data_IF_694323275676
#
_entry.id   IF_694323275676
#
_cell.length_a   1.000
_cell.length_b   1.000
_cell.length_c   1.000
_cell.angle_alpha   90.00
_cell.angle_beta   90.00
_cell.angle_gamma   90.00
#
_symmetry.space_group_name_H-M   'P 1'
#
loop_
_entity.id
_entity.type
_entity.pdbx_description
1 polymer ?
#
# COMPACT_ATOMS: atom_id res chain seq x y z
N UNK A 1 -11.86 -2.24 2.34
CA UNK A 1 -11.36 -1.22 1.47
C UNK A 1 -10.18 -1.83 1.13
N UNK A 2 -10.30 -2.58 -0.62
CA UNK A 2 -9.59 -2.66 -1.15
C UNK A 2 -8.73 -1.90 -1.99
N UNK A 3 -7.24 -2.51 -1.92
CA UNK A 3 -6.10 -1.42 -2.01
C UNK A 3 -5.83 -2.23 -3.50
N UNK A 4 -5.19 -1.50 -4.69
CA UNK A 4 -4.35 -2.44 -5.82
C UNK A 4 -3.17 -1.31 -5.49
N UNK A 5 -2.54 -2.53 -6.01
CA UNK A 5 -0.60 -1.88 -6.52
C UNK A 5 -0.69 -2.01 -7.90
N UNK A 6 0.01 -0.59 -8.25
CA UNK A 6 -0.40 -0.26 -9.53
C UNK A 6 1.30 -0.38 -10.18
N UNK A 7 1.95 -1.01 -9.77
CA UNK A 7 4.21 -0.64 -9.79
C UNK A 7 4.42 -1.48 -11.11
N UNK A 8 5.17 -1.15 -11.82
CA UNK A 8 5.47 -1.58 -13.00
C UNK A 8 6.67 -2.41 -12.92
N UNK A 9 7.01 -3.18 -12.45
CA UNK A 9 8.83 -4.05 -12.63
C UNK A 9 8.57 -5.49 -11.48
N UNK A 10 9.62 -5.88 -10.60
CA UNK A 10 10.38 -6.83 -9.85
C UNK A 10 10.20 -6.20 -8.58
N UNK A 11 9.12 -6.32 -7.55
CA UNK A 11 9.01 -5.67 -6.40
C UNK A 11 9.95 -6.53 -5.73
N UNK A 12 10.76 -5.85 -4.74
CA UNK A 12 11.44 -6.21 -3.67
C UNK A 12 10.85 -6.42 -2.18
N UNK A 13 10.40 -5.16 -2.08
CA UNK A 13 9.82 -4.52 -0.98
C UNK A 13 8.53 -4.11 -1.24
N UNK A 14 7.46 -4.39 -0.51
CA UNK A 14 6.14 -3.48 -0.20
C UNK A 14 6.06 -3.02 1.07
N UNK A 15 5.29 -1.79 0.74
CA UNK A 15 5.04 -1.09 2.40
C UNK A 15 3.61 -0.39 2.04
N UNK A 16 2.42 -0.81 2.51
CA UNK A 16 1.43 0.10 2.76
C UNK A 16 1.27 1.16 4.17
N UNK A 17 1.24 1.86 4.11
CA UNK A 17 0.75 2.78 5.29
C UNK A 17 -0.67 2.66 4.97
N UNK A 18 -1.45 2.23 6.23
CA UNK A 18 -3.20 3.05 5.19
C UNK A 18 -3.51 4.38 6.33
N UNK A 19 -2.77 5.28 6.82
CA UNK A 19 -3.56 6.01 7.51
C UNK A 19 -3.71 6.51 8.69
N UNK A 20 -4.27 5.13 9.24
CA UNK A 20 -5.10 5.25 10.38
C UNK A 20 -4.55 4.37 11.15
N UNK A 21 -3.03 4.63 11.44
CA UNK A 21 -1.54 3.94 12.51
C UNK A 21 -1.40 2.64 12.09
N UNK A 22 -1.76 2.22 11.13
CA UNK A 22 -2.02 0.57 10.96
C UNK A 22 -1.17 0.55 9.62
N UNK A 23 -0.06 -0.43 9.52
CA UNK A 23 0.60 -0.83 8.21
C UNK A 23 0.62 -2.23 7.57
N UNK A 24 0.91 -2.69 6.54
CA UNK A 24 1.09 -3.71 6.00
C UNK A 24 2.64 -3.75 5.38
N UNK A 25 3.79 -4.82 5.32
CA UNK A 25 4.86 -4.48 4.94
C UNK A 25 5.59 -6.34 4.79
N UNK A 26 6.55 -6.26 3.22
CA UNK A 26 7.33 -7.37 3.48
C UNK A 26 8.05 -7.54 1.94
N UNK A 27 9.14 -8.49 2.19
CA UNK A 27 10.08 -8.82 1.62
C UNK A 27 9.43 -9.98 0.16
N UNK A 28 8.86 -10.51 0.91
CA UNK A 28 8.03 -11.53 -0.15
C UNK A 28 6.71 -11.38 -0.72
N UNK A 29 7.04 -10.88 -2.23
CA UNK A 29 6.01 -10.38 -2.80
C UNK A 29 4.86 -11.30 -3.04
N UNK A 30 3.24 -10.80 -2.80
CA UNK A 30 2.59 -12.26 -2.08
C UNK A 30 1.25 -11.86 -2.90
N UNK A 31 0.30 -12.27 -3.76
CA UNK A 31 -0.76 -11.51 -4.07
C UNK A 31 -1.68 -10.55 -3.02
N UNK A 32 -1.49 -10.99 -1.57
CA UNK A 32 -2.33 -10.35 -0.45
C UNK A 32 -1.66 -9.32 0.13
N UNK A 33 -0.24 -9.38 -0.44
CA UNK A 33 0.86 -8.15 0.18
C UNK A 33 0.68 -6.91 -1.05
N UNK A 34 0.41 -6.96 -2.54
CA UNK A 34 0.35 -6.62 -3.47
C UNK A 34 -1.38 -5.19 -3.25
N UNK A 35 -2.08 -6.45 -3.35
CA UNK A 35 -3.25 -6.12 -3.25
C UNK A 35 -4.59 -6.36 -1.77
N UNK A 36 -4.11 -5.86 -0.33
CA UNK A 36 -4.12 -5.92 0.29
C UNK A 36 -5.61 -5.69 0.75
N UNK A 37 -6.49 -6.14 1.78
CA UNK A 37 -7.63 -5.95 2.61
C UNK A 37 -7.62 -4.73 3.60
N UNK A 38 -7.88 -3.67 3.76
CA UNK A 38 -7.90 -3.49 5.08
C UNK A 38 -9.32 -2.80 5.77
N UNK A 39 -9.73 -3.15 6.86
CA UNK A 39 -10.54 -2.65 7.46
C UNK A 39 -10.60 -1.70 8.22
N UNK A 40 -10.76 0.01 8.16
CA UNK A 40 -11.18 1.14 9.11
C UNK A 40 -12.02 0.66 9.88
N UNK A 41 -11.15 0.64 11.26
CA UNK A 41 -12.12 0.65 12.52
C UNK A 41 -13.31 2.07 13.04
N UNK A 42 -13.11 3.24 12.25
CA UNK A 42 -13.85 4.55 12.76
C UNK A 42 -13.59 5.27 11.47
N UNK A 43 -14.87 6.24 11.18
CA UNK A 43 -15.57 6.83 10.31
C UNK A 43 -14.37 8.23 10.23
N UNK A 44 -13.80 8.65 8.64
CA UNK A 44 -12.95 9.41 8.65
C UNK A 44 -11.99 9.77 7.44
N UNK A 45 -11.24 10.67 7.67
CA UNK A 45 -10.19 11.08 6.06
C UNK A 45 -9.11 10.62 6.15
N UNK A 46 -9.21 9.35 5.40
CA UNK A 46 -7.60 8.42 5.73
C UNK A 46 -6.62 9.03 4.40
N UNK A 47 -5.12 9.41 4.42
CA UNK A 47 -4.30 9.29 3.37
C UNK A 47 -4.19 8.05 3.66
N UNK A 48 -3.68 6.88 2.71
CA UNK A 48 -3.16 6.10 2.49
C UNK A 48 -1.74 6.15 1.57
N UNK A 49 -0.55 5.44 1.77
CA UNK A 49 0.58 5.79 0.88
C UNK A 49 0.81 4.17 0.45
N UNK A 50 1.54 3.64 -0.56
CA UNK A 50 2.17 2.53 -0.97
C UNK A 50 3.98 3.19 -1.43
N UNK A 51 4.44 1.95 -0.56
CA UNK A 51 6.24 2.27 -0.93
C UNK A 51 6.25 1.15 -1.29
N UNK A 52 7.05 1.11 -2.43
CA UNK A 52 7.98 -0.05 -2.93
C UNK A 52 9.24 0.04 -3.73
N UNK A 53 10.23 -1.04 -3.04
CA UNK A 53 11.13 -1.36 -4.12
C UNK A 53 11.48 -2.08 -4.96
N UNK A 54 12.14 -2.10 -5.81
CA UNK A 54 11.72 -3.20 -7.23
C UNK A 54 13.24 -3.00 -8.16
N UNK A 55 14.05 -4.41 -8.19
CA UNK A 55 15.17 -4.22 -8.40
C UNK A 55 15.13 -4.19 -9.88
N UNK A 56 16.09 -3.09 -10.10
CA UNK A 56 16.36 -2.25 -11.37
C UNK A 56 15.47 -0.85 -11.53
N UNK A 57 15.04 -0.57 -10.82
CA UNK A 57 14.28 0.83 -10.89
C UNK A 57 14.36 1.65 -9.61
N UNK A 58 14.68 2.58 -9.98
CA UNK A 58 15.76 3.66 -9.20
C UNK A 58 14.79 4.50 -8.00
N UNK A 59 14.06 3.46 -7.48
CA UNK A 59 13.16 3.94 -5.46
C UNK A 59 12.05 4.49 -5.86
N UNK A 60 11.34 4.04 -5.10
CA UNK A 60 10.10 4.63 -4.34
C UNK A 60 8.90 5.36 -5.30
N UNK A 61 7.92 4.16 -5.80
CA UNK A 61 6.78 5.37 -5.97
C UNK A 61 6.08 5.06 -5.21
N UNK A 62 5.54 6.27 -4.94
CA UNK A 62 4.29 6.68 -4.16
C UNK A 62 2.73 6.87 -4.74
N UNK A 63 2.14 6.60 -4.19
CA UNK A 63 0.36 6.45 -4.70
C UNK A 63 -0.34 6.86 -3.55
N UNK A 64 -1.08 9.04 -3.36
CA UNK A 64 -1.93 8.48 -2.60
C UNK A 64 -3.28 7.98 -3.04
N UNK A 65 -4.12 7.72 -2.41
CA UNK A 65 -5.44 7.31 -2.16
C UNK A 65 -6.33 8.09 -0.66
N UNK A 66 -7.08 9.18 -1.36
CA UNK A 66 -7.97 9.56 -0.47
C UNK A 66 -8.72 8.78 -0.06
N UNK A 67 -9.30 8.18 1.42
CA UNK A 67 -9.78 7.33 1.57
C UNK A 67 -11.49 7.74 2.32
N UNK A 68 -12.43 7.98 2.20
CA UNK A 68 -13.47 8.72 2.82
C UNK A 68 -14.13 7.27 3.27
N UNK A 69 -14.46 7.34 4.91
CA UNK A 69 -14.99 6.45 5.33
C UNK A 69 -16.29 7.31 5.85
N UNK A 70 -17.19 6.79 5.81
CA UNK A 70 -18.78 7.20 6.07
C UNK A 70 -19.60 6.52 6.91
#
# INVERSE_FOLDING_TARGET
>A
MQFKDLSKGTETYIRWDFGDGTSLEGTKITPALKNPVHKYKKTGFYISCLTIKCKGCNGKLWVHKNVVIK
#
